data_IF_058402051661
#
_entry.id   IF_058402051661
#
_cell.length_a   1.000
_cell.length_b   1.000
_cell.length_c   1.000
_cell.angle_alpha   90.00
_cell.angle_beta   90.00
_cell.angle_gamma   90.00
#
_symmetry.space_group_name_H-M   'P 1'
#
loop_
_entity.id
_entity.type
_entity.pdbx_description
1 polymer ?
#
# COMPACT_ATOMS: atom_id res chain seq x y z
N UNK A 1 16.10 13.64 0.71
CA UNK A 1 14.90 12.93 0.50
C UNK A 1 14.67 13.37 -1.13
N UNK A 2 14.91 11.87 -1.43
CA UNK A 2 14.36 11.95 -3.16
C UNK A 2 13.37 11.38 -3.51
N UNK A 3 12.73 11.75 -4.14
CA UNK A 3 11.44 11.08 -5.01
C UNK A 3 11.37 10.72 -6.28
N UNK A 4 11.52 9.66 -6.88
CA UNK A 4 10.95 8.73 -8.28
C UNK A 4 9.16 9.26 -8.77
N UNK A 5 8.89 9.59 -9.47
CA UNK A 5 7.52 9.91 -10.32
C UNK A 5 7.52 8.87 -11.64
N UNK A 6 6.41 8.27 -11.78
CA UNK A 6 6.63 7.44 -12.94
C UNK A 6 4.83 7.63 -13.45
N UNK A 7 4.65 8.25 -14.61
CA UNK A 7 3.78 8.43 -15.26
C UNK A 7 2.94 7.22 -16.11
N UNK A 8 2.09 6.92 -16.05
CA UNK A 8 1.46 5.75 -16.95
C UNK A 8 -0.37 5.90 -17.19
N UNK A 9 -0.41 5.05 -18.09
CA UNK A 9 -1.79 5.12 -18.28
C UNK A 9 -2.91 4.35 -17.79
N UNK A 10 -4.19 4.31 -17.21
CA UNK A 10 -4.41 3.93 -16.34
C UNK A 10 -4.77 2.35 -16.78
N UNK A 11 -4.96 1.31 -15.87
CA UNK A 11 -5.50 -0.49 -16.45
C UNK A 11 -3.60 -1.20 -16.20
N UNK A 12 -3.66 -1.88 -16.95
CA UNK A 12 -2.46 -2.85 -17.35
C UNK A 12 -1.02 -2.21 -17.09
N UNK A 13 -1.11 -1.30 -17.67
CA UNK A 13 0.35 -0.54 -17.35
C UNK A 13 1.02 0.10 -16.14
N UNK A 14 -0.26 0.98 -15.56
CA UNK A 14 0.12 0.78 -14.28
C UNK A 14 -0.10 -0.04 -13.37
N UNK A 15 -0.44 -1.16 -13.63
CA UNK A 15 -0.24 -1.97 -12.97
C UNK A 15 1.32 -2.85 -12.79
N UNK A 16 1.30 -2.53 -13.94
CA UNK A 16 3.48 -3.17 -14.54
C UNK A 16 3.61 -2.21 -13.54
N UNK A 17 3.77 -0.66 -14.12
CA UNK A 17 4.91 0.28 -13.48
C UNK A 17 4.80 0.33 -11.37
N UNK A 18 3.66 -0.38 -11.07
CA UNK A 18 3.48 -0.44 -9.36
C UNK A 18 4.49 -1.59 -9.31
N UNK A 19 4.18 -2.52 -9.85
CA UNK A 19 4.84 -4.13 -9.68
C UNK A 19 6.41 -3.47 -10.03
N UNK A 20 7.07 -2.91 -10.99
CA UNK A 20 8.45 -2.49 -10.86
C UNK A 20 8.95 -1.78 -9.55
N UNK A 21 8.10 -0.74 -9.24
CA UNK A 21 8.87 -0.47 -8.40
C UNK A 21 8.46 -0.90 -6.74
N UNK A 22 7.71 -2.01 -6.81
CA UNK A 22 7.81 -3.00 -5.90
C UNK A 22 9.35 -3.94 -6.28
N UNK A 23 9.31 -4.57 -6.73
CA UNK A 23 10.66 -5.24 -7.18
C UNK A 23 11.76 -4.57 -6.74
N UNK A 24 12.12 -2.92 -7.39
CA UNK A 24 13.06 -2.33 -7.11
C UNK A 24 13.16 -1.94 -5.57
N UNK A 25 12.14 -1.71 -4.78
CA UNK A 25 12.27 -1.43 -3.37
C UNK A 25 12.45 -2.91 -2.79
N UNK A 26 12.18 -3.86 -3.00
CA UNK A 26 12.53 -5.19 -2.43
C UNK A 26 13.61 -5.81 -2.53
N UNK A 27 14.54 -4.89 -3.27
CA UNK A 27 16.08 -5.59 -3.88
C UNK A 27 16.43 -7.08 -3.96
N UNK A 28 15.96 -7.67 -4.69
CA UNK A 28 15.31 -9.16 -4.86
C UNK A 28 15.55 -9.77 -3.51
N UNK A 29 15.32 -9.22 -2.47
CA UNK A 29 14.46 -10.41 -1.20
C UNK A 29 13.13 -10.19 -1.29
N UNK A 30 12.22 -11.15 -1.24
CA UNK A 30 10.99 -11.29 -1.43
C UNK A 30 10.46 -10.80 0.34
N UNK A 31 10.99 -11.05 1.06
CA UNK A 31 10.57 -10.50 2.64
C UNK A 31 10.94 -9.48 2.69
N UNK A 32 11.88 -8.39 2.13
CA UNK A 32 12.02 -6.80 2.68
C UNK A 32 10.32 -6.07 2.44
N UNK A 33 9.63 -5.43 4.04
CA UNK A 33 8.50 -5.20 3.60
C UNK A 33 8.46 -3.86 2.73
N UNK A 34 7.50 -3.42 2.14
CA UNK A 34 7.22 -2.52 1.45
C UNK A 34 5.78 -2.28 1.66
N UNK A 35 5.42 -0.50 1.81
CA UNK A 35 4.20 -0.73 1.88
C UNK A 35 3.81 0.27 0.64
N UNK A 36 2.31 0.29 0.10
CA UNK A 36 1.75 0.76 -1.10
C UNK A 36 0.47 1.40 -0.85
N UNK A 37 1.23 3.13 -0.45
CA UNK A 37 -0.12 3.80 -0.12
C UNK A 37 -1.14 4.06 -0.92
N UNK A 38 -2.37 3.86 -0.75
CA UNK A 38 -3.66 3.75 -1.85
C UNK A 38 -4.67 5.21 -1.49
N UNK A 39 -5.31 5.47 -2.80
CA UNK A 39 -6.73 6.09 -2.32
C UNK A 39 -7.69 5.56 -1.36
N UNK A 40 -7.61 4.19 -1.85
CA UNK A 40 -8.81 3.35 -0.96
C UNK A 40 -8.61 1.71 -0.51
N UNK A 41 -9.12 1.65 -0.14
CA UNK A 41 -9.13 -0.28 0.24
C UNK A 41 -9.00 -1.21 -0.50
N UNK A 42 -10.60 -0.35 -1.54
CA UNK A 42 -10.97 -1.25 -2.48
C UNK A 42 -9.69 -1.10 -3.62
N UNK A 43 -8.85 -0.16 -4.03
CA UNK A 43 -8.05 0.09 -4.26
C UNK A 43 -6.75 -0.51 -4.16
N UNK A 44 -6.88 -0.53 -3.25
CA UNK A 44 -5.60 -1.60 -2.64
C UNK A 44 -5.65 -2.88 -2.87
N UNK A 45 -7.04 -3.64 -2.80
CA UNK A 45 -7.42 -4.74 -2.70
C UNK A 45 -7.18 -5.11 -4.12
N UNK A 46 -7.76 -4.69 -5.12
CA UNK A 46 -8.11 -4.30 -6.26
C UNK A 46 -6.16 -4.69 -7.09
N UNK A 47 -5.34 -3.33 -6.79
CA UNK A 47 -4.26 -3.87 -7.04
C UNK A 47 -3.48 -4.99 -6.66
N UNK A 48 -3.57 -5.26 -5.45
CA UNK A 48 -3.01 -6.98 -4.36
C UNK A 48 -3.46 -7.79 -5.62
N UNK A 49 -4.69 -8.18 -5.71
CA UNK A 49 -5.16 -8.97 -6.83
C UNK A 49 -4.45 -9.14 -7.93
N UNK A 50 -4.28 -8.52 -8.87
CA UNK A 50 -4.10 -7.63 -10.26
C UNK A 50 -2.31 -8.19 -9.87
N UNK A 51 -1.56 -7.86 -9.18
CA UNK A 51 -0.11 -8.50 -8.72
C UNK A 51 0.01 -9.62 -8.64
N UNK A 52 -0.75 -10.03 -7.66
CA UNK A 52 -0.75 -11.58 -7.24
C UNK A 52 -1.24 -12.33 -7.93
N UNK A 53 -1.90 -12.24 -9.32
CA UNK A 53 -2.78 -13.28 -10.35
C UNK A 53 -1.60 -13.32 -11.78
N UNK A 54 -0.50 -12.56 -11.17
CA UNK A 54 1.07 -13.23 -12.08
C UNK A 54 0.89 -12.47 -13.68
N UNK A 55 0.76 -11.29 -13.38
CA UNK A 55 1.75 -10.61 -14.92
C UNK A 55 2.78 -9.57 -15.16
N UNK A 56 3.36 -9.47 -13.76
CA UNK A 56 4.59 -8.83 -13.31
C UNK A 56 5.59 -9.20 -12.73
N UNK A 57 7.05 -9.41 -13.75
CA UNK A 57 8.38 -10.05 -13.43
C UNK A 57 8.54 -9.25 -12.10
N UNK A 58 9.71 -10.17 -11.22
CA UNK A 58 10.17 -9.47 -10.05
C UNK A 58 9.07 -9.41 -8.79
N UNK A 59 8.14 -9.01 -8.21
CA UNK A 59 6.88 -8.56 -7.74
C UNK A 59 6.96 -10.17 -6.84
N UNK A 60 6.64 -11.05 -7.35
CA UNK A 60 5.94 -12.56 -7.07
C UNK A 60 7.40 -13.70 -7.02
N UNK A 61 7.51 -14.03 -5.68
CA UNK A 61 8.86 -15.40 -5.69
C UNK A 61 8.58 -16.22 -6.73
N UNK A 62 9.31 -17.61 -6.70
CA UNK A 62 9.01 -18.98 -8.01
C UNK A 62 7.71 -19.48 -7.72
N UNK A 63 7.03 -19.22 -6.82
CA UNK A 63 5.15 -19.57 -6.63
C UNK A 63 4.49 -18.68 -6.88
N UNK A 64 4.34 -17.70 -7.83
CA UNK A 64 3.33 -16.63 -8.32
C UNK A 64 2.68 -15.52 -7.10
N UNK A 65 3.53 -15.61 -5.73
CA UNK A 65 2.50 -14.67 -5.03
C UNK A 65 3.00 -13.43 -4.28
N UNK A 66 2.68 -12.00 -4.06
CA UNK A 66 2.91 -10.69 -3.31
C UNK A 66 3.36 -11.28 -1.99
N UNK A 67 4.55 -11.28 -1.78
CA UNK A 67 5.14 -11.15 0.12
C UNK A 67 5.58 -10.26 0.67
N UNK A 68 5.11 -9.70 1.82
CA UNK A 68 5.57 -8.60 2.51
C UNK A 68 5.26 -7.36 1.25
N UNK A 69 4.13 -7.19 1.05
CA UNK A 69 3.57 -5.97 0.87
C UNK A 69 1.96 -5.49 1.54
N UNK A 70 2.34 -4.33 1.95
CA UNK A 70 1.45 -3.95 2.73
C UNK A 70 0.60 -3.30 1.48
N UNK A 71 -0.36 -3.08 1.73
CA UNK A 71 -1.17 -1.79 1.07
C UNK A 71 -2.12 -0.85 1.78
N UNK A 72 -2.18 -0.05 1.90
CA UNK A 72 -2.93 0.93 3.34
C UNK A 72 -3.40 2.32 2.55
N UNK A 73 -4.28 2.75 3.49
CA UNK A 73 -4.56 4.15 3.13
C UNK A 73 -3.75 5.26 3.94
N UNK A 74 -3.95 6.47 3.22
CA UNK A 74 -2.67 7.45 3.85
C UNK A 74 -2.91 7.58 5.35
N UNK A 75 -4.32 7.12 6.02
CA UNK A 75 -4.64 7.43 7.14
C UNK A 75 -4.65 6.21 7.80
N UNK A 76 -5.09 5.10 7.65
CA UNK A 76 -4.27 3.95 7.68
C UNK A 76 -3.02 4.28 7.74
N UNK A 77 -2.17 4.27 7.17
CA UNK A 77 -1.05 4.39 7.56
C UNK A 77 -0.46 5.58 8.70
N UNK A 78 -1.55 6.83 8.91
CA UNK A 78 -1.01 7.33 9.83
C UNK A 78 -1.58 6.93 11.02
N UNK A 79 -2.52 6.22 11.23
CA UNK A 79 -2.36 5.72 11.92
C UNK A 79 -1.85 4.51 13.05
N UNK A 80 -1.49 3.61 12.01
CA UNK A 80 -0.11 2.68 12.21
C UNK A 80 1.55 3.44 13.14
N UNK A 81 1.58 4.52 12.35
CA UNK A 81 2.56 5.25 12.54
C UNK A 81 2.19 5.99 14.14
N UNK A 82 0.71 6.66 14.65
CA UNK A 82 0.57 7.22 15.42
C UNK A 82 0.20 6.68 16.46
N UNK A 83 0.05 4.72 16.52
CA UNK A 83 -0.81 4.50 17.64
C UNK A 83 -0.19 4.54 18.92
N UNK A 84 1.07 4.18 18.59
CA UNK A 84 2.25 3.97 20.05
C UNK A 84 1.91 5.85 20.95
N UNK A 85 1.87 6.75 20.15
CA UNK A 85 2.30 7.80 20.66
C UNK A 85 0.74 8.35 21.17
N UNK A 86 -0.31 7.96 20.70
CA UNK A 86 -1.97 7.88 21.08
C UNK A 86 -2.65 6.74 21.80
N UNK A 87 -1.30 5.86 21.94
CA UNK A 87 -1.90 4.71 23.54
C UNK A 87 -1.41 5.80 24.99
N UNK A 88 -0.39 6.20 24.65
CA UNK A 88 0.12 6.88 26.01
C UNK A 88 -0.39 8.27 26.13
N UNK A 89 -1.21 8.76 25.47
CA UNK A 89 -2.15 10.03 25.66
C UNK A 89 -3.63 9.91 26.13
N UNK A 90 -3.79 8.54 25.89
CA UNK A 90 -4.99 8.07 25.98
C UNK A 90 -6.12 8.56 25.06
N UNK A 91 -5.81 8.82 23.93
CA UNK A 91 -6.36 9.66 22.72
C UNK A 91 -6.67 8.17 22.02
N UNK A 92 -7.67 8.08 21.38
CA UNK A 92 -8.38 7.44 20.44
C UNK A 92 -8.56 7.95 19.07
N UNK A 93 -8.77 6.96 17.76
CA UNK A 93 -8.84 7.31 16.48
C UNK A 93 -10.22 7.92 16.53
N UNK A 94 -10.50 8.84 15.54
CA UNK A 94 -11.82 9.39 15.60
C UNK A 94 -12.50 7.99 14.71
N UNK A 95 -13.55 7.62 14.87
CA UNK A 95 -14.16 6.77 14.32
C UNK A 95 -14.76 6.83 13.09
N UNK A 96 -14.87 6.12 11.65
CA UNK A 96 -15.51 6.83 10.86
C UNK A 96 -17.13 7.29 10.99
N UNK A 97 -17.72 6.65 12.01
CA UNK A 97 -19.04 7.26 12.13
C UNK A 97 -18.52 8.77 12.94
N UNK A 98 -17.81 8.65 13.48
CA UNK A 98 -17.70 10.29 14.66
C UNK A 98 -17.15 11.85 13.48
N UNK A 99 -16.27 10.99 12.14
CA UNK A 99 -15.83 11.97 11.17
C UNK A 99 -17.31 12.50 10.07
N UNK A 100 -18.05 11.54 9.71
CA UNK A 100 -19.30 11.37 9.03
C UNK A 100 -20.52 12.03 9.64
N UNK A 101 -20.23 12.46 11.28
CA UNK A 101 -21.37 13.35 11.81
C UNK A 101 -20.61 14.41 11.93
N UNK A 102 -19.38 15.09 11.22
CA UNK A 102 -18.97 15.95 11.82
C UNK A 102 -18.92 16.84 10.41
N UNK A 103 -18.85 16.16 9.14
CA UNK A 103 -18.89 16.51 7.95
C UNK A 103 -20.39 17.18 7.45
N UNK A 104 -21.31 17.36 8.17
CA UNK A 104 -22.27 17.94 8.08
C UNK A 104 -22.55 18.73 7.25
#
# INVERSE_FOLDING_TARGET
MTATFTFTSYGAEATAALGEAIAVAKDGNPLTPVTVVVPSNLVGVAARRSLAAGRVAGVAGPAGGLAAVRFDTLFGLARVLADTALADDRRHRVSDPVVGAAVR
#
